data_IF_458954735782
#
_entry.id   IF_458954735782
#
_cell.length_a   1.000
_cell.length_b   1.000
_cell.length_c   1.000
_cell.angle_alpha   90.00
_cell.angle_beta   90.00
_cell.angle_gamma   90.00
#
_symmetry.space_group_name_H-M   'P 1'
#
loop_
_entity.id
_entity.type
_entity.pdbx_description
1 polymer ?
#
# COMPACT_ATOMS: atom_id res chain seq x y z
N UNK A 1 28.07 -0.04 17.88
CA UNK A 1 29.53 0.27 17.25
C UNK A 1 28.64 1.96 16.78
N UNK A 2 29.66 3.31 17.34
CA UNK A 2 28.89 3.83 16.79
C UNK A 2 29.70 4.22 15.27
N UNK A 3 28.81 5.02 14.87
CA UNK A 3 29.46 5.00 13.42
C UNK A 3 30.90 5.42 13.13
N UNK A 4 31.60 6.37 14.18
CA UNK A 4 32.88 6.76 13.97
C UNK A 4 33.82 5.45 14.20
N UNK A 5 33.14 4.17 14.87
CA UNK A 5 34.14 3.44 14.82
C UNK A 5 34.12 2.08 13.94
N UNK A 6 33.16 2.80 12.79
CA UNK A 6 33.40 2.40 11.20
C UNK A 6 34.51 3.00 10.56
N UNK A 7 36.09 2.31 9.69
CA UNK A 7 37.11 3.31 9.42
C UNK A 7 36.19 3.18 7.77
N UNK A 8 36.25 4.72 7.51
CA UNK A 8 36.14 4.25 5.91
C UNK A 8 37.78 4.92 4.99
N UNK A 9 37.36 3.75 4.02
CA UNK A 9 38.36 3.97 3.46
C UNK A 9 37.75 4.48 1.87
N UNK A 10 38.68 6.10 2.09
CA UNK A 10 38.57 7.14 1.19
C UNK A 10 38.73 6.54 -0.42
N UNK A 11 39.96 5.07 -0.60
CA UNK A 11 39.79 4.52 -1.85
C UNK A 11 38.88 4.00 -2.24
N UNK A 12 37.86 3.11 -1.63
CA UNK A 12 36.98 2.66 -1.37
C UNK A 12 35.47 3.00 -1.56
N UNK A 13 34.51 2.41 -1.95
CA UNK A 13 32.89 3.16 -1.52
C UNK A 13 32.12 2.12 -0.58
N UNK A 14 32.87 0.86 -0.41
CA UNK A 14 32.18 -0.19 0.27
C UNK A 14 33.03 -0.72 1.12
N UNK A 15 32.13 -0.02 2.79
CA UNK A 15 33.16 -0.29 4.16
C UNK A 15 32.07 -1.55 4.77
N UNK A 16 33.38 -2.69 4.49
CA UNK A 16 33.02 -4.16 4.95
C UNK A 16 34.02 -4.66 5.77
N UNK A 17 33.58 -3.98 6.78
CA UNK A 17 34.86 -4.57 7.92
C UNK A 17 34.66 -5.84 8.67
N UNK A 18 33.23 -6.84 8.68
CA UNK A 18 33.43 -8.42 8.88
C UNK A 18 33.14 -9.26 7.71
N UNK A 19 33.82 -8.57 6.70
CA UNK A 19 33.67 -9.67 5.41
C UNK A 19 32.17 -10.30 5.18
N UNK A 20 31.25 -9.84 4.93
CA UNK A 20 30.04 -9.98 5.23
C UNK A 20 29.72 -10.74 3.88
N UNK A 21 30.26 -9.16 2.59
CA UNK A 21 30.00 -9.45 1.06
C UNK A 21 31.27 -9.95 1.38
N UNK A 22 31.65 -11.09 -0.39
CA UNK A 22 32.35 -11.38 -0.92
C UNK A 22 33.25 -10.20 -1.66
N UNK A 23 34.60 -10.64 -1.58
CA UNK A 23 35.41 -9.76 -2.53
C UNK A 23 35.19 -9.67 -4.04
N UNK A 24 34.76 -10.22 -4.57
CA UNK A 24 33.88 -10.03 -6.17
C UNK A 24 33.31 -9.22 -5.96
N UNK A 25 31.85 -9.30 -4.92
CA UNK A 25 30.94 -8.28 -4.81
C UNK A 25 31.02 -6.82 -4.82
N UNK A 26 32.11 -6.50 -3.45
CA UNK A 26 33.03 -5.69 -3.10
C UNK A 26 33.78 -4.99 -4.15
N UNK A 27 34.11 -5.74 -5.32
CA UNK A 27 35.14 -5.14 -6.28
C UNK A 27 34.11 -4.41 -7.42
N UNK A 28 32.73 -5.43 -7.59
CA UNK A 28 31.75 -5.06 -8.56
C UNK A 28 31.19 -3.63 -8.50
N UNK A 29 30.66 -4.03 -7.27
CA UNK A 29 30.14 -2.69 -6.53
C UNK A 29 30.74 -1.52 -6.69
N UNK A 30 32.30 -1.33 -5.81
CA UNK A 30 33.54 -0.35 -6.15
C UNK A 30 33.28 0.28 -7.83
N UNK A 31 33.48 -0.62 -8.51
CA UNK A 31 33.30 -0.14 -10.40
C UNK A 31 31.95 0.40 -10.25
N UNK A 32 30.84 -0.17 -10.02
CA UNK A 32 29.61 0.23 -10.36
C UNK A 32 29.75 2.14 -9.60
N UNK A 33 29.88 2.16 -8.53
CA UNK A 33 30.30 3.24 -7.90
C UNK A 33 30.98 4.17 -8.06
N UNK A 34 32.28 4.31 -8.88
CA UNK A 34 33.18 4.85 -9.00
C UNK A 34 32.81 5.24 -11.16
N UNK A 35 32.06 4.73 -11.70
CA UNK A 35 31.46 4.86 -12.49
C UNK A 35 30.50 5.80 -12.38
N UNK A 36 29.42 5.59 -11.86
CA UNK A 36 28.88 6.90 -11.32
C UNK A 36 28.99 8.15 -11.14
N UNK A 37 30.28 8.16 -10.26
CA UNK A 37 30.75 9.29 -9.64
C UNK A 37 31.14 10.04 -10.67
N UNK A 38 31.94 9.70 -11.64
CA UNK A 38 32.36 9.74 -12.70
C UNK A 38 31.34 10.74 -13.68
N UNK A 39 30.48 10.17 -14.10
CA UNK A 39 29.21 10.28 -14.44
C UNK A 39 28.59 11.46 -14.20
N UNK A 40 28.18 11.30 -12.82
CA UNK A 40 26.67 12.40 -12.67
C UNK A 40 27.61 13.06 -11.06
N UNK A 41 28.79 12.49 -10.53
CA UNK A 41 29.27 13.90 -9.50
C UNK A 41 28.70 13.18 -8.39
N UNK A 42 27.73 11.83 -7.97
CA UNK A 42 27.20 11.58 -6.95
C UNK A 42 27.62 11.17 -6.51
N UNK A 43 28.27 11.28 -4.85
CA UNK A 43 29.15 10.28 -3.73
C UNK A 43 28.22 8.94 -3.33
N UNK A 44 28.49 8.16 -3.48
CA UNK A 44 27.47 6.83 -2.56
C UNK A 44 28.55 6.14 -2.08
N UNK A 45 28.14 5.70 -0.70
CA UNK A 45 29.05 5.06 0.17
C UNK A 45 28.33 3.46 0.88
N UNK A 46 28.45 2.45 0.50
CA UNK A 46 27.95 1.43 1.13
C UNK A 46 28.45 0.76 2.12
N UNK A 47 27.77 0.68 3.62
CA UNK A 47 28.23 0.05 4.61
C UNK A 47 27.69 -0.72 5.22
N UNK A 48 28.42 -2.33 5.20
CA UNK A 48 27.87 -3.57 5.45
C UNK A 48 28.36 -3.97 7.23
N UNK A 49 27.60 -4.28 7.56
CA UNK A 49 27.74 -4.42 9.24
C UNK A 49 26.86 -5.30 9.70
N UNK A 50 27.76 -6.28 10.62
CA UNK A 50 26.66 -7.41 11.39
C UNK A 50 25.85 -6.85 12.41
N UNK A 51 25.91 -5.36 13.02
CA UNK A 51 25.33 -5.04 14.01
C UNK A 51 25.33 -3.22 14.39
N UNK A 52 24.46 -2.73 14.71
CA UNK A 52 24.67 -1.25 14.66
C UNK A 52 23.95 -0.92 16.57
N UNK A 53 24.28 -2.12 17.33
CA UNK A 53 23.75 -2.54 18.66
C UNK A 53 22.24 -1.91 18.62
N UNK A 54 21.90 -0.87 19.47
CA UNK A 54 20.34 -0.45 19.54
C UNK A 54 20.30 0.81 18.83
N UNK A 55 20.94 1.07 18.24
CA UNK A 55 20.52 2.71 17.23
C UNK A 55 19.74 1.66 16.00
N UNK A 56 18.89 2.96 15.76
CA UNK A 56 18.06 2.55 14.29
C UNK A 56 18.85 2.59 13.12
N UNK A 57 18.40 1.90 11.93
CA UNK A 57 19.09 1.97 10.84
C UNK A 57 19.22 3.57 10.14
N UNK A 58 17.85 4.32 10.13
CA UNK A 58 17.77 5.62 9.92
C UNK A 58 19.43 6.59 10.36
N UNK A 59 18.60 6.37 12.14
CA UNK A 59 19.40 7.30 12.50
C UNK A 59 21.11 6.84 12.54
N UNK A 60 21.41 5.80 12.40
CA UNK A 60 22.82 5.38 11.90
C UNK A 60 23.12 5.89 10.71
N UNK A 61 22.39 5.48 9.31
CA UNK A 61 23.02 5.92 8.33
C UNK A 61 22.71 7.46 7.89
N UNK A 62 21.79 8.26 8.65
CA UNK A 62 22.26 10.02 8.66
C UNK A 62 23.54 10.18 9.51
N UNK A 63 23.68 9.58 10.64
CA UNK A 63 25.60 9.52 11.07
C UNK A 63 26.47 9.19 10.36
N UNK A 64 26.58 8.24 9.60
CA UNK A 64 27.38 7.90 8.63
C UNK A 64 27.93 8.85 7.80
N UNK A 65 26.38 9.47 7.17
CA UNK A 65 26.09 10.70 5.55
C UNK A 65 26.92 11.76 6.30
N UNK A 66 26.81 12.15 7.28
CA UNK A 66 27.02 13.36 8.32
C UNK A 66 28.80 13.66 8.09
N UNK A 67 28.68 12.27 9.31
CA UNK A 67 30.31 11.97 10.03
C UNK A 67 31.68 11.66 8.83
N UNK A 68 31.36 11.18 8.36
CA UNK A 68 31.87 10.62 6.83
C UNK A 68 31.93 11.96 5.56
N UNK A 69 31.01 12.49 5.58
CA UNK A 69 30.72 14.30 4.94
C UNK A 69 30.44 13.64 3.51
N UNK A 70 29.94 12.68 3.15
CA UNK A 70 29.40 11.93 1.65
C UNK A 70 28.50 13.32 0.81
N UNK A 71 28.73 13.26 -0.30
CA UNK A 71 28.16 13.75 -0.76
C UNK A 71 29.22 15.78 -0.94
N UNK A 72 28.58 16.13 -1.78
CA UNK A 72 29.31 17.32 -1.99
C UNK A 72 28.49 18.85 -1.50
N UNK A 73 29.30 19.14 -0.60
CA UNK A 73 28.77 20.30 0.52
C UNK A 73 27.49 21.24 -0.30
N UNK A 74 28.04 21.82 -1.69
CA UNK A 74 27.00 22.96 -2.37
C UNK A 74 25.99 22.49 -2.89
N UNK A 75 26.00 20.98 -3.35
CA UNK A 75 25.29 19.95 -4.51
C UNK A 75 24.08 18.98 -3.19
N UNK A 76 24.51 18.40 -1.90
CA UNK A 76 23.79 17.96 -0.93
C UNK A 76 23.45 16.34 -1.36
N UNK A 77 24.56 15.98 -2.47
CA UNK A 77 24.18 14.70 -3.40
C UNK A 77 24.95 13.54 -2.86
N UNK A 78 24.98 13.36 -1.96
CA UNK A 78 25.63 12.10 -1.17
C UNK A 78 23.98 11.06 -0.65
N UNK A 79 24.75 9.77 -1.08
CA UNK A 79 24.30 8.78 -1.15
C UNK A 79 24.81 7.77 -0.06
N UNK A 80 23.72 7.61 1.14
CA UNK A 80 24.19 6.28 1.94
C UNK A 80 23.79 5.10 1.49
N UNK A 81 23.92 3.82 1.22
CA UNK A 81 23.66 2.37 1.16
C UNK A 81 23.94 1.21 2.72
N UNK A 82 23.15 1.72 3.91
CA UNK A 82 23.35 0.47 4.80
C UNK A 82 22.70 -0.71 4.96
N UNK A 83 23.73 -1.60 4.63
CA UNK A 83 22.87 -3.20 5.39
C UNK A 83 23.28 -3.30 7.13
N UNK A 84 22.16 -4.02 7.30
CA UNK A 84 22.84 -4.61 8.93
C UNK A 84 22.46 -5.72 9.14
N UNK A 85 23.41 -6.80 9.37
CA UNK A 85 22.28 -8.53 9.30
C UNK A 85 21.83 -8.51 10.40
N UNK A 86 21.68 -8.59 11.43
CA UNK A 86 21.35 -8.78 13.04
C UNK A 86 19.92 -7.88 12.61
N UNK A 87 19.79 -6.77 12.67
CA UNK A 87 18.32 -6.38 12.49
C UNK A 87 17.64 -6.74 11.23
N UNK A 88 18.26 -7.47 9.71
CA UNK A 88 17.95 -7.75 8.83
C UNK A 88 17.27 -6.25 8.48
N UNK A 89 17.93 -5.35 8.50
CA UNK A 89 17.52 -3.82 7.53
C UNK A 89 18.66 -3.51 6.46
N UNK A 90 17.68 -3.13 5.80
CA UNK A 90 18.31 -2.30 4.35
C UNK A 90 17.98 -0.85 4.86
N UNK A 91 18.99 0.21 4.70
CA UNK A 91 18.30 1.66 4.38
C UNK A 91 19.29 2.38 3.28
N UNK A 92 18.28 3.16 3.24
CA UNK A 92 18.77 4.02 1.75
C UNK A 92 19.08 5.64 2.62
N UNK A 93 20.01 6.17 2.45
CA UNK A 93 19.84 8.22 2.81
C UNK A 93 20.30 8.70 2.33
N UNK A 94 19.51 9.48 1.36
CA UNK A 94 19.80 10.61 0.53
C UNK A 94 20.01 11.79 0.84
N UNK A 95 20.81 12.62 1.02
CA UNK A 95 21.14 14.14 0.49
C UNK A 95 19.90 14.50 -0.09
N UNK A 96 19.70 15.81 0.55
CA UNK A 96 18.70 17.15 -0.49
C UNK A 96 18.74 16.73 -1.61
N UNK A 97 19.81 16.68 -2.46
CA UNK A 97 20.34 17.14 -3.55
C UNK A 97 19.59 15.69 -4.37
N UNK A 98 19.65 14.96 -3.53
CA UNK A 98 18.72 13.60 -4.81
C UNK A 98 17.45 13.15 -4.48
N UNK A 99 16.91 14.02 -3.71
CA UNK A 99 15.30 13.80 -4.09
C UNK A 99 14.95 13.65 -4.80
N UNK A 100 15.02 14.38 -5.82
CA UNK A 100 14.08 14.38 -7.12
C UNK A 100 14.60 13.48 -7.53
N UNK A 101 15.76 12.97 -7.82
CA UNK A 101 15.90 11.55 -8.53
C UNK A 101 15.76 10.44 -7.99
N UNK A 102 15.98 10.35 -6.43
CA UNK A 102 16.32 9.31 -5.86
C UNK A 102 15.26 9.18 -4.58
N UNK A 103 13.79 9.43 -4.64
CA UNK A 103 13.14 10.15 -3.71
C UNK A 103 12.58 8.65 -2.82
N UNK A 104 12.22 8.71 -1.60
CA UNK A 104 11.82 7.54 -1.34
C UNK A 104 10.90 6.58 -1.62
N UNK A 105 10.30 6.79 -2.02
CA UNK A 105 9.47 5.90 -2.87
C UNK A 105 10.23 5.04 -3.63
N UNK A 106 11.03 5.42 -4.38
CA UNK A 106 11.72 4.73 -5.30
C UNK A 106 13.17 4.25 -4.75
N UNK A 107 13.35 4.51 -3.64
CA UNK A 107 14.28 3.67 -2.95
C UNK A 107 13.71 2.60 -2.48
N UNK A 108 12.51 2.79 -2.07
CA UNK A 108 11.47 1.76 -1.31
C UNK A 108 11.12 0.56 -2.60
N UNK A 109 11.00 0.98 -3.92
CA UNK A 109 10.61 0.10 -4.49
C UNK A 109 12.34 -0.71 -5.06
N UNK A 110 13.01 -0.03 -5.13
CA UNK A 110 14.40 -0.49 -5.63
C UNK A 110 14.81 -1.70 -4.33
N UNK A 111 14.62 -1.21 -3.10
CA UNK A 111 14.73 -2.22 -2.10
C UNK A 111 13.91 -3.77 -2.45
N UNK A 112 12.96 -3.43 -2.29
CA UNK A 112 11.91 -4.29 -2.12
C UNK A 112 11.98 -5.45 -3.97
N UNK A 113 11.89 -4.82 -4.87
CA UNK A 113 12.30 -5.42 -5.88
C UNK A 113 13.78 -5.97 -5.99
N UNK A 114 14.70 -5.52 -5.92
CA UNK A 114 15.99 -6.00 -6.60
C UNK A 114 16.93 -6.25 -5.24
N UNK A 115 16.56 -5.84 -3.88
CA UNK A 115 17.33 -6.64 -2.55
C UNK A 115 16.38 -7.57 -1.93
N UNK A 116 16.00 -7.16 -1.55
CA UNK A 116 14.58 -7.89 -0.42
C UNK A 116 14.17 -9.66 -0.92
N UNK A 117 13.95 -9.87 -1.94
CA UNK A 117 14.31 -11.49 -2.59
C UNK A 117 15.73 -12.56 -2.05
N UNK A 118 17.20 -11.73 -2.53
CA UNK A 118 18.13 -12.19 -1.83
C UNK A 118 18.12 -12.06 -0.43
N UNK A 119 18.11 -10.93 -0.08
CA UNK A 119 18.29 -10.77 1.39
C UNK A 119 17.32 -11.40 2.64
N UNK A 120 16.54 -11.83 1.81
CA UNK A 120 15.64 -12.88 3.01
C UNK A 120 15.98 -14.39 2.84
N UNK A 121 16.82 -14.93 1.68
CA UNK A 121 17.52 -16.30 1.20
C UNK A 121 19.19 -15.94 2.46
N UNK A 122 19.29 -14.79 2.63
CA UNK A 122 21.04 -14.49 3.16
C UNK A 122 21.59 -14.89 2.44
N UNK A 123 22.02 -13.83 1.04
CA UNK A 123 22.26 -13.72 -0.21
C UNK A 123 23.09 -12.41 -0.46
N UNK A 124 23.59 -12.06 0.51
CA UNK A 124 23.77 -10.82 0.54
C UNK A 124 24.45 -10.12 -0.51
N UNK A 125 25.17 -11.11 -1.22
CA UNK A 125 25.92 -10.77 -2.11
C UNK A 125 25.60 -10.34 -4.01
N UNK A 126 24.42 -11.23 -4.01
CA UNK A 126 23.55 -11.00 -4.73
C UNK A 126 22.52 -9.72 -4.46
N UNK A 127 22.36 -9.72 -3.15
CA UNK A 127 21.58 -8.76 -2.95
C UNK A 127 21.67 -6.80 -2.92
N UNK A 128 22.83 -7.04 -3.00
CA UNK A 128 23.65 -5.96 -2.43
C UNK A 128 24.28 -5.49 -3.81
N UNK A 129 24.65 -6.38 -4.86
CA UNK A 129 25.02 -5.78 -6.31
C UNK A 129 23.48 -5.85 -7.03
N UNK A 130 22.45 -6.00 -6.73
CA UNK A 130 21.55 -6.24 -7.66
C UNK A 130 21.30 -4.62 -6.84
N UNK A 131 20.75 -4.60 -6.24
CA UNK A 131 20.55 -3.11 -5.67
C UNK A 131 21.26 -1.70 -5.85
N UNK A 132 22.78 -1.76 -5.56
CA UNK A 132 23.43 -0.79 -6.25
C UNK A 132 23.10 -0.84 -7.53
N UNK A 133 23.35 -2.03 -8.52
CA UNK A 133 23.25 -1.62 -10.10
C UNK A 133 21.84 -0.87 -9.98
N UNK A 134 20.58 -1.56 -9.66
CA UNK A 134 19.16 -0.62 -9.78
C UNK A 134 20.04 1.13 -9.44
N UNK A 135 20.24 1.08 -8.46
CA UNK A 135 20.11 3.06 -7.86
C UNK A 135 21.32 3.02 -9.03
N UNK A 136 22.41 3.03 -9.53
CA UNK A 136 23.26 3.35 -10.63
C UNK A 136 22.34 3.91 -11.82
N UNK A 137 21.55 2.76 -12.59
CA UNK A 137 20.37 3.05 -13.35
C UNK A 137 19.51 4.04 -13.24
N UNK A 138 19.20 4.23 -11.91
CA UNK A 138 18.21 5.03 -11.79
C UNK A 138 19.10 6.49 -11.76
N UNK A 139 20.12 6.94 -11.17
CA UNK A 139 20.84 8.23 -11.16
C UNK A 139 21.64 8.70 -12.47
N UNK A 140 22.05 7.48 -13.28
CA UNK A 140 22.55 7.37 -14.54
C UNK A 140 21.56 7.70 -15.70
N UNK A 141 20.22 8.08 -15.22
CA UNK A 141 18.97 7.99 -16.10
C UNK A 141 19.02 6.58 -17.49
N UNK A 142 19.65 5.66 -17.32
CA UNK A 142 19.61 4.19 -17.96
C UNK A 142 18.15 3.58 -17.38
N UNK A 143 18.23 3.88 -16.79
CA UNK A 143 16.39 3.17 -16.38
C UNK A 143 15.37 3.84 -17.02
N UNK A 144 15.29 3.21 -18.09
CA UNK A 144 13.92 3.45 -18.47
C UNK A 144 12.94 3.31 -17.53
N UNK A 145 11.75 4.57 -17.08
CA UNK A 145 11.04 4.63 -15.70
C UNK A 145 10.41 3.10 -16.37
N UNK A 146 10.46 2.22 -15.31
CA UNK A 146 9.54 0.79 -14.97
C UNK A 146 8.09 2.04 -14.68
N UNK A 147 7.37 2.36 -15.49
CA UNK A 147 6.20 2.79 -15.16
C UNK A 147 5.41 1.70 -15.05
N UNK A 148 5.61 1.16 -13.53
CA UNK A 148 4.17 0.50 -12.79
C UNK A 148 3.92 -0.44 -13.74
N UNK A 149 4.91 -1.50 -13.96
CA UNK A 149 4.45 -2.76 -13.07
C UNK A 149 3.94 -3.15 -12.46
N UNK A 150 2.98 -2.12 -11.82
CA UNK A 150 1.81 -2.67 -10.50
C UNK A 150 1.26 -3.95 -11.25
N UNK A 151 1.42 -4.93 -10.52
CA UNK A 151 0.53 -6.06 -10.77
C UNK A 151 -0.92 -5.87 -11.44
N UNK A 152 -0.80 -6.02 -12.83
CA UNK A 152 -1.84 -4.97 -13.94
C UNK A 152 -2.92 -6.27 -13.03
N UNK A 153 -3.60 -6.08 -12.12
CA UNK A 153 -4.90 -6.35 -11.82
C UNK A 153 -5.92 -5.64 -13.34
N UNK A 154 -5.48 -5.65 -14.23
CA UNK A 154 -5.81 -4.98 -15.28
C UNK A 154 -6.61 -4.47 -15.13
N UNK A 155 -6.67 -3.03 -15.40
CA UNK A 155 -8.52 -2.33 -15.48
C UNK A 155 -9.40 -3.01 -16.02
N UNK A 156 -8.85 -3.83 -16.67
CA UNK A 156 -9.78 -4.57 -17.69
C UNK A 156 -10.23 -5.92 -17.14
N UNK A 157 -9.24 -6.81 -16.04
CA UNK A 157 -9.76 -7.52 -15.29
C UNK A 157 -10.70 -7.13 -14.62
N UNK A 158 -10.61 -6.01 -13.79
CA UNK A 158 -11.33 -5.46 -12.72
C UNK A 158 -13.22 -5.08 -13.12
N UNK A 159 -12.71 -4.53 -14.72
CA UNK A 159 -13.85 -4.30 -15.04
C UNK A 159 -14.84 -5.29 -15.23
N UNK A 160 -14.16 -6.39 -16.07
CA UNK A 160 -15.12 -7.76 -16.49
C UNK A 160 -15.45 -8.04 -15.15
N UNK A 161 -14.69 -8.37 -14.28
CA UNK A 161 -14.80 -8.44 -12.94
C UNK A 161 -16.58 -8.23 -11.81
N UNK A 162 -16.37 -6.65 -12.15
CA UNK A 162 -17.30 -5.94 -11.88
C UNK A 162 -18.69 -6.07 -12.87
N UNK A 163 -18.49 -6.14 -13.94
CA UNK A 163 -19.44 -6.62 -15.20
C UNK A 163 -20.03 -7.92 -14.77
N UNK A 164 -19.20 -8.59 -14.36
CA UNK A 164 -19.86 -10.05 -13.83
C UNK A 164 -20.64 -10.10 -12.40
N UNK A 165 -20.09 -9.20 -11.89
CA UNK A 165 -20.61 -9.55 -10.46
C UNK A 165 -21.69 -8.72 -10.70
N UNK A 166 -21.92 -7.65 -11.57
CA UNK A 166 -23.53 -7.36 -11.68
C UNK A 166 -24.22 -8.26 -12.37
N UNK A 167 -23.82 -8.72 -13.46
CA UNK A 167 -24.41 -9.55 -13.99
C UNK A 167 -25.47 -11.17 -13.06
N UNK A 168 -24.01 -11.09 -11.89
CA UNK A 168 -24.76 -12.56 -11.29
C UNK A 168 -26.04 -11.69 -10.31
N UNK A 169 -25.69 -10.40 -9.74
CA UNK A 169 -26.07 -9.96 -9.00
C UNK A 169 -27.45 -9.70 -9.53
N UNK A 170 -27.87 -9.71 -10.67
CA UNK A 170 -29.20 -9.15 -11.36
C UNK A 170 -29.78 -10.22 -11.91
N UNK A 171 -29.09 -11.45 -11.98
CA UNK A 171 -29.76 -13.04 -12.43
C UNK A 171 -30.21 -13.43 -11.11
N UNK A 172 -30.05 -12.64 -9.60
CA UNK A 172 -29.96 -13.35 -8.70
C UNK A 172 -31.04 -12.67 -8.25
N UNK A 173 -31.20 -10.88 -8.26
CA UNK A 173 -32.07 -10.08 -8.18
C UNK A 173 -33.84 -10.98 -8.94
N UNK A 174 -33.28 -10.91 -10.09
CA UNK A 174 -34.59 -11.57 -11.10
C UNK A 174 -34.97 -13.04 -10.57
N UNK A 175 -34.42 -13.59 -9.93
CA UNK A 175 -34.50 -15.17 -9.87
C UNK A 175 -35.38 -15.02 -8.42
N UNK A 176 -34.97 -13.85 -7.51
CA UNK A 176 -35.64 -13.97 -6.28
C UNK A 176 -37.05 -12.79 -6.50
N UNK A 177 -37.05 -12.62 -7.97
CA UNK A 177 -38.45 -11.68 -7.70
C UNK A 177 -39.02 -12.68 -8.56
N UNK A 178 -38.58 -13.56 -9.24
CA UNK A 178 -39.72 -14.56 -9.70
C UNK A 178 -40.04 -15.71 -8.84
N UNK A 179 -39.63 -15.83 -7.52
CA UNK A 179 -40.16 -16.78 -6.66
C UNK A 179 -40.63 -16.45 -5.58
N UNK A 180 -41.00 -14.63 -5.67
CA UNK A 180 -41.23 -13.43 -4.59
C UNK A 180 -42.91 -13.64 -5.27
N UNK A 181 -42.62 -13.51 -6.56
CA UNK A 181 -44.12 -13.37 -7.41
C UNK A 181 -44.95 -15.00 -7.45
N UNK A 182 -44.37 -15.74 -7.36
CA UNK A 182 -45.04 -17.50 -7.33
C UNK A 182 -46.01 -17.38 -6.23
N UNK A 183 -47.80 -17.89 -6.97
CA UNK A 183 -48.97 -17.64 -6.03
C UNK A 183 -48.75 -19.36 -5.73
N UNK A 184 -48.91 -19.50 -3.86
CA UNK A 184 -48.88 -21.06 -3.30
C UNK A 184 -49.54 -21.15 -3.66
N UNK A 185 -50.98 -20.90 -4.43
CA UNK A 185 -52.50 -22.16 -4.58
C UNK A 185 -52.11 -22.89 -6.29
N UNK A 186 -51.72 -21.35 -7.44
CA UNK A 186 -51.77 -22.74 -8.40
C UNK A 186 -50.11 -22.28 -9.47
N UNK A 187 -48.99 -21.92 -8.22
CA UNK A 187 -47.72 -22.22 -9.03
C UNK A 187 -47.20 -20.73 -9.76
N UNK A 188 -48.42 -20.22 -10.51
CA UNK A 188 -48.27 -18.88 -11.61
C UNK A 188 -47.34 -17.85 -10.81
N UNK A 189 -46.86 -16.90 -11.46
CA UNK A 189 -45.78 -16.16 -11.21
C UNK A 189 -46.78 -14.45 -11.55
N UNK A 190 -47.94 -14.86 -10.69
CA UNK A 190 -49.11 -13.67 -11.34
C UNK A 190 -49.83 -12.89 -10.11
N UNK A 191 -48.80 -12.89 -8.93
CA UNK A 191 -49.18 -12.28 -7.80
C UNK A 191 -49.29 -10.49 -8.45
N UNK A 192 -50.71 -9.86 -7.59
CA UNK A 192 -50.02 -8.49 -7.75
C UNK A 192 -50.81 -8.00 -6.52
N UNK A 193 -49.59 -6.52 -5.92
CA UNK A 193 -50.38 -5.79 -4.36
C UNK A 193 -52.01 -5.19 -5.30
N UNK A 194 -52.81 -5.77 -4.19
CA UNK A 194 -53.67 -5.26 -4.60
C UNK A 194 -54.50 -4.47 -3.30
N UNK A 195 -53.54 -4.40 -1.74
CA UNK A 195 -53.65 -3.24 -0.86
C UNK A 195 -52.47 -3.40 0.12
N UNK A 196 -52.98 -2.45 0.91
CA UNK A 196 -51.77 -2.27 2.29
C UNK A 196 -52.43 -1.87 3.73
N UNK A 197 -52.81 -2.36 4.65
CA UNK A 197 -52.94 -2.20 5.94
C UNK A 197 -52.22 -1.71 6.76
N UNK A 198 -51.94 -0.19 7.32
CA UNK A 198 -50.27 0.30 8.52
C UNK A 198 -50.92 -0.70 9.52
N UNK A 199 -49.83 -1.22 9.91
CA UNK A 199 -50.54 -1.83 11.33
C UNK A 199 -49.62 -1.30 12.43
N UNK A 200 -48.44 -0.85 12.43
CA UNK A 200 -47.44 0.43 13.35
C UNK A 200 -46.66 0.84 13.16
N UNK A 201 -46.16 2.34 13.53
CA UNK A 201 -45.31 3.18 13.31
C UNK A 201 -44.38 3.19 14.46
N UNK A 202 -43.56 2.85 14.55
CA UNK A 202 -42.22 3.32 15.76
C UNK A 202 -41.08 3.63 15.40
N UNK A 203 -40.15 4.63 16.26
CA UNK A 203 -38.69 4.95 15.57
C UNK A 203 -38.41 4.85 13.94
N UNK A 204 -39.67 5.63 13.20
CA UNK A 204 -38.84 6.06 12.21
C UNK A 204 -39.74 4.28 11.25
N UNK A 205 -39.74 3.52 11.62
CA UNK A 205 -40.19 1.92 10.87
C UNK A 205 -41.68 2.26 10.92
N UNK A 206 -42.00 2.11 9.46
CA UNK A 206 -43.92 1.51 9.57
C UNK A 206 -43.69 -0.29 9.06
N UNK A 207 -44.65 -0.67 9.93
CA UNK A 207 -44.88 -2.02 9.57
C UNK A 207 -46.29 -1.94 8.77
N UNK A 208 -46.75 -2.69 7.88
CA UNK A 208 -47.96 -2.91 6.76
C UNK A 208 -48.00 -3.94 6.44
N UNK A 209 -49.06 -4.51 6.57
CA UNK A 209 -49.64 -5.92 5.70
C UNK A 209 -49.93 -5.71 4.30
N UNK A 210 -49.60 -6.30 3.58
CA UNK A 210 -49.65 -6.00 2.13
C UNK A 210 -50.20 -7.02 1.55
N UNK A 211 -51.56 -7.03 0.98
CA UNK A 211 -52.07 -7.81 0.50
C UNK A 211 -52.02 -8.15 -0.90
N UNK A 212 -51.47 -9.48 -1.61
CA UNK A 212 -51.42 -9.68 -2.84
C UNK A 212 -52.22 -10.58 -3.53
N UNK A 213 -52.82 -10.53 -4.45
CA UNK A 213 -53.84 -11.29 -5.00
C UNK A 213 -53.68 -11.86 -6.65
N UNK A 214 -53.94 -13.33 -6.54
CA UNK A 214 -52.75 -13.74 -7.95
C UNK A 214 -54.41 -13.57 -8.53
N UNK A 215 -53.91 -12.73 -10.61
CA UNK A 215 -54.54 -12.61 -11.31
C UNK A 215 -54.82 -13.85 -12.36
N UNK A 216 -54.16 -15.39 -11.86
CA UNK A 216 -54.50 -16.28 -12.57
C UNK A 216 -55.82 -16.85 -11.59
N UNK A 217 -55.81 -17.03 -10.31
CA UNK A 217 -56.66 -18.08 -9.54
C UNK A 217 -57.53 -16.94 -8.60
N UNK A 218 -57.24 -15.87 -8.43
CA UNK A 218 -57.83 -14.79 -7.19
C UNK A 218 -57.22 -15.69 -5.80
N UNK A 219 -56.22 -15.90 -5.63
CA UNK A 219 -56.18 -16.24 -4.25
C UNK A 219 -55.33 -15.10 -3.36
N UNK A 220 -55.79 -15.09 -2.04
CA UNK A 220 -55.20 -13.86 -1.71
C UNK A 220 -53.55 -14.11 -0.49
N UNK A 221 -52.59 -13.29 -0.98
CA UNK A 221 -51.69 -13.59 0.28
C UNK A 221 -51.24 -12.54 0.95
N UNK A 222 -51.42 -12.18 1.96
CA UNK A 222 -51.10 -11.44 3.08
C UNK A 222 -49.50 -11.37 3.44
N UNK A 223 -48.58 -10.18 3.26
CA UNK A 223 -47.46 -10.60 3.60
C UNK A 223 -47.02 -8.80 4.51
N UNK A 224 -46.61 -9.25 5.66
CA UNK A 224 -46.23 -8.11 6.50
C UNK A 224 -44.36 -7.94 6.24
N UNK A 225 -44.94 -6.31 5.74
CA UNK A 225 -43.04 -5.74 5.11
C UNK A 225 -42.86 -4.25 6.20
N UNK A 226 -42.08 -4.36 6.69
CA UNK A 226 -41.01 -3.37 6.93
C UNK A 226 -40.56 -2.61 6.30
N UNK A 227 -40.60 -0.94 6.04
CA UNK A 227 -40.27 -0.20 5.24
C UNK A 227 -39.91 1.80 6.54
N UNK A 228 -38.99 2.31 5.88
CA UNK A 228 -38.54 3.31 6.24
C UNK A 228 -39.52 4.28 6.39
N UNK A 229 -39.76 5.01 6.97
CA UNK A 229 -41.09 6.79 7.08
C UNK A 229 -40.31 7.67 6.68
N UNK A 230 -40.77 7.92 5.32
CA UNK A 230 -39.81 9.25 4.53
C UNK A 230 -39.99 10.49 5.49
N UNK A 231 -41.55 10.78 6.15
CA UNK A 231 -41.77 11.47 7.03
C UNK A 231 -41.26 11.73 8.29
N UNK A 232 -40.44 10.81 8.70
CA UNK A 232 -40.28 10.00 10.23
C UNK A 232 -37.97 11.17 10.71
N UNK A 233 -38.99 12.82 10.71
CA UNK A 233 -37.89 13.99 11.51
C UNK A 233 -37.42 13.38 13.12
N UNK A 234 -36.64 12.41 12.97
CA UNK A 234 -36.22 11.76 14.63
C UNK A 234 -35.12 12.61 14.79
N UNK A 235 -35.13 13.45 15.90
CA UNK A 235 -33.57 13.92 16.26
C UNK A 235 -32.40 13.38 16.74
N UNK A 236 -31.46 13.10 16.25
CA UNK A 236 -30.35 12.39 16.73
C UNK A 236 -30.09 10.98 17.18
N UNK A 237 -28.63 10.57 16.17
CA UNK A 237 -28.21 9.44 16.54
C UNK A 237 -28.39 8.04 16.65
N UNK A 238 -27.81 7.59 15.54
CA UNK A 238 -27.42 6.12 15.63
C UNK A 238 -28.29 5.30 14.86
N UNK A 239 -28.20 5.33 13.47
CA UNK A 239 -29.13 4.14 12.69
C UNK A 239 -29.29 2.84 12.87
N UNK A 240 -30.17 2.55 12.65
CA UNK A 240 -30.02 0.65 12.70
C UNK A 240 -29.33 -0.19 11.45
N UNK A 241 -28.76 -0.65 11.83
CA UNK A 241 -28.21 -2.12 10.98
C UNK A 241 -29.04 -2.27 10.79
N UNK A 242 -30.04 -2.40 8.97
CA UNK A 242 -30.53 -3.67 8.29
C UNK A 242 -30.38 -4.35 7.77
N UNK A 243 -30.41 -5.93 8.47
CA UNK A 243 -29.65 -6.95 7.80
C UNK A 243 -31.10 -7.15 6.63
N UNK A 244 -31.06 -6.60 5.67
CA UNK A 244 -31.90 -6.65 4.38
C UNK A 244 -31.76 -6.53 2.81
N UNK A 245 -30.70 -6.82 2.11
CA UNK A 245 -31.28 -6.21 0.61
C UNK A 245 -30.66 -5.18 0.02
N UNK A 246 -29.57 -4.91 -0.31
CA UNK A 246 -29.57 -4.08 -1.45
C UNK A 246 -29.08 -2.73 -1.22
N UNK A 247 -27.45 -2.73 -0.98
CA UNK A 247 -27.21 -1.18 -1.09
C UNK A 247 -26.15 -0.90 -0.94
N UNK A 248 -24.93 -0.95 -1.52
CA UNK A 248 -23.86 -0.79 -1.69
C UNK A 248 -23.83 0.53 -2.05
N UNK A 249 -23.34 1.42 -1.50
CA UNK A 249 -22.38 3.00 -1.66
C UNK A 249 -23.32 3.96 -0.43
N UNK A 250 -22.08 4.53 0.31
CA UNK A 250 -22.38 5.77 0.63
C UNK A 250 -21.63 5.79 2.02
N UNK A 251 -20.35 7.06 1.37
CA UNK A 251 -21.13 7.67 2.41
C UNK A 251 -19.04 7.63 3.61
N UNK A 252 -18.40 7.69 3.40
CA UNK A 252 -17.41 8.36 4.01
C UNK A 252 -16.73 9.47 5.25
N UNK A 253 -16.13 8.77 6.22
CA UNK A 253 -16.42 9.44 7.28
C UNK A 253 -14.27 9.63 7.34
N UNK A 254 -13.81 10.65 7.58
CA UNK A 254 -12.35 10.77 7.52
C UNK A 254 -12.56 10.96 8.84
N UNK A 255 -11.57 10.23 9.35
CA UNK A 255 -11.01 10.31 10.84
C UNK A 255 -9.25 10.86 10.80
N UNK A 256 -9.57 11.41 10.88
CA UNK A 256 -8.06 12.51 11.30
C UNK A 256 -6.91 11.89 11.87
N UNK A 257 -5.85 11.27 11.45
CA UNK A 257 -5.13 11.02 12.19
C UNK A 257 -4.08 12.68 12.41
N UNK A 258 -4.35 12.91 13.51
CA UNK A 258 -3.49 14.72 14.50
C UNK A 258 -1.94 13.60 14.27
N UNK A 259 -1.15 13.47 13.30
CA UNK A 259 0.46 13.30 13.27
C UNK A 259 0.70 14.09 14.42
N UNK A 260 1.09 13.72 15.51
CA UNK A 260 2.47 14.58 16.25
C UNK A 260 3.45 15.20 15.80
N UNK A 261 3.41 16.74 15.30
CA UNK A 261 4.56 17.68 15.60
C UNK A 261 5.55 17.11 16.24
N UNK A 262 6.97 16.79 15.30
CA UNK A 262 8.02 16.55 15.67
C UNK A 262 8.78 17.85 15.63
N UNK A 263 9.23 18.78 16.64
CA UNK A 263 10.34 19.64 16.14
C UNK A 263 11.24 19.96 15.47
N UNK A 264 11.61 20.39 14.91
CA UNK A 264 12.43 21.20 14.08
C UNK A 264 14.10 20.75 14.53
N UNK A 265 14.67 19.77 13.59
CA UNK A 265 16.51 19.96 13.53
C UNK A 265 16.54 19.97 12.16
N UNK A 266 17.34 21.28 10.82
CA UNK A 266 17.81 21.21 10.00
C UNK A 266 18.49 19.83 9.33
N UNK A 267 17.86 19.07 9.27
CA UNK A 267 18.78 17.71 8.69
C UNK A 267 17.66 17.08 7.64
N UNK A 268 17.62 17.62 6.26
CA UNK A 268 16.77 18.02 5.55
C UNK A 268 17.29 16.55 4.19
N UNK A 269 17.53 15.41 4.71
CA UNK A 269 17.27 14.31 3.80
C UNK A 269 16.49 13.45 3.86
N UNK A 270 16.00 13.04 2.78
CA UNK A 270 14.77 11.67 2.93
C UNK A 270 15.63 10.49 2.95
N UNK A 271 15.12 9.16 3.03
CA UNK A 271 15.88 7.60 3.10
C UNK A 271 14.70 6.93 3.82
N UNK A 272 14.89 5.75 2.93
CA UNK A 272 13.86 4.89 3.12
C UNK A 272 14.30 3.43 3.67
N UNK A 273 13.83 2.88 4.21
CA UNK A 273 14.23 1.40 5.33
C UNK A 273 13.51 0.05 5.05
N UNK A 274 14.31 -0.49 4.85
CA UNK A 274 13.04 -2.24 5.01
C UNK A 274 13.80 -3.24 5.83
N UNK A 275 12.97 -3.53 6.76
CA UNK A 275 13.06 -4.88 7.35
C UNK A 275 12.76 -6.00 6.35
N UNK A 276 13.39 -6.99 6.56
CA UNK A 276 13.37 -8.60 5.96
C UNK A 276 13.35 -9.51 6.32
#
# INVERSE_FOLDING_TARGET
>A
RRSSDLLQDKTRYVCNPADILSKEACADIDRMLYALEQQTGIETVVAVVPSIGQEDCFDFSHQLLNEWGVGKKEKNNGLVILLVTDQRCIQFYTGYGLEGDLPDAICKRIQTKYMIPYLKDGNWDAGMVAGVKAVCSRLDGTMVNDTEEEDDLSVGGILLGLIGFLAVASIIGILAQRAANKCPNCGQHKLQRSGSVLISRRNGVKTEDVTYTCRNCGHKVVRRQQSYDENYRGGGGGGPVIFGGGGLFGGGGGGGFSGGSFGGGMGGGGGAGSRF
#
